data_IF_388616897799
#
_entry.id   IF_388616897799
#
_cell.length_a   1.000
_cell.length_b   1.000
_cell.length_c   1.000
_cell.angle_alpha   90.00
_cell.angle_beta   90.00
_cell.angle_gamma   90.00
#
_symmetry.space_group_name_H-M   'P 1'
#
loop_
_entity.id
_entity.type
_entity.pdbx_description
1 polymer ?
#
# COMPACT_ATOMS: atom_id res chain seq x y z
N UNK A 1 1.96 21.59 -9.58
CA UNK A 1 1.31 21.86 -8.88
C UNK A 1 1.64 21.84 -7.36
N UNK A 2 1.54 20.65 -6.79
CA UNK A 2 1.76 20.45 -5.92
C UNK A 2 3.30 20.92 -4.96
N UNK A 3 4.88 20.27 -5.84
CA UNK A 3 6.14 20.32 -5.64
C UNK A 3 5.85 21.83 -4.75
N UNK A 4 5.77 23.31 -5.64
CA UNK A 4 5.58 24.35 -5.05
C UNK A 4 4.56 24.70 -3.74
N UNK A 5 3.92 23.94 -3.39
CA UNK A 5 2.54 23.62 -2.05
C UNK A 5 3.53 23.18 -0.84
N UNK A 6 4.74 21.97 -1.00
CA UNK A 6 5.15 21.55 -0.12
C UNK A 6 6.08 22.59 0.36
N UNK A 7 7.23 23.49 -0.35
CA UNK A 7 8.13 24.27 0.18
C UNK A 7 7.22 25.04 1.57
N UNK A 8 6.09 25.27 1.07
CA UNK A 8 5.65 26.64 2.07
C UNK A 8 5.02 25.38 3.14
N UNK A 9 4.52 24.54 2.71
CA UNK A 9 3.93 23.48 4.47
C UNK A 9 4.78 22.12 4.60
N UNK A 10 5.68 22.45 4.52
CA UNK A 10 7.25 21.18 4.93
C UNK A 10 6.45 20.01 6.68
N UNK A 11 5.82 21.30 7.45
CA UNK A 11 5.46 20.55 8.49
C UNK A 11 4.54 19.62 8.39
N UNK A 12 3.57 19.90 7.52
CA UNK A 12 1.90 19.63 7.25
C UNK A 12 1.91 18.06 6.85
N UNK A 13 1.98 16.97 7.05
CA UNK A 13 2.02 15.43 6.85
C UNK A 13 0.96 15.11 5.70
N UNK A 14 -0.48 16.13 6.26
CA UNK A 14 -1.62 16.02 4.95
C UNK A 14 -0.91 16.85 3.77
N UNK A 15 -0.74 17.52 3.37
CA UNK A 15 0.33 17.92 2.29
C UNK A 15 1.36 16.92 1.44
N UNK A 16 1.95 16.40 2.68
CA UNK A 16 2.91 15.43 1.98
C UNK A 16 2.28 14.38 1.37
N UNK A 17 1.05 13.93 1.94
CA UNK A 17 -0.04 12.63 1.71
C UNK A 17 -0.10 13.24 0.22
N UNK A 18 -1.25 14.13 0.26
CA UNK A 18 -1.60 14.92 -1.05
C UNK A 18 -0.60 14.95 -2.02
N UNK A 19 0.71 15.35 -1.99
CA UNK A 19 1.83 14.95 -2.96
C UNK A 19 1.84 13.58 -3.64
N UNK A 20 2.37 12.47 -2.10
CA UNK A 20 2.56 11.21 -2.42
C UNK A 20 1.39 10.84 -3.00
N UNK A 21 0.11 10.73 -3.91
CA UNK A 21 -1.26 10.51 -4.26
C UNK A 21 -0.70 11.40 -5.63
N UNK A 22 -0.63 12.33 -5.79
CA UNK A 22 -0.26 12.87 -6.94
C UNK A 22 1.03 12.18 -8.09
N UNK A 23 2.04 12.21 -7.03
CA UNK A 23 2.90 11.16 -7.79
C UNK A 23 2.28 10.06 -7.84
N UNK A 24 1.52 9.17 -7.12
CA UNK A 24 1.69 7.71 -7.95
C UNK A 24 0.56 7.86 -8.44
N UNK A 25 -0.66 8.77 -8.71
CA UNK A 25 -1.35 8.77 -9.62
C UNK A 25 -0.79 9.11 -10.87
N UNK A 26 0.59 10.07 -11.71
CA UNK A 26 1.35 10.10 -12.43
C UNK A 26 2.74 8.89 -12.37
N UNK A 27 2.86 8.07 -11.50
CA UNK A 27 3.84 7.02 -11.76
C UNK A 27 4.97 7.13 -11.54
N UNK A 28 4.77 8.81 -10.46
CA UNK A 28 6.56 8.55 -10.39
C UNK A 28 6.60 8.28 -8.75
N UNK A 29 7.22 6.92 -8.97
CA UNK A 29 7.46 6.30 -7.41
C UNK A 29 8.24 6.99 -6.37
N UNK A 30 9.28 7.57 -7.42
CA UNK A 30 10.07 7.67 -6.67
C UNK A 30 9.97 9.12 -5.08
N UNK A 31 9.33 10.03 -6.18
CA UNK A 31 8.47 11.47 -5.53
C UNK A 31 7.58 10.55 -4.25
N UNK A 32 6.66 9.71 -4.75
CA UNK A 32 5.28 9.20 -4.31
C UNK A 32 6.08 8.53 -2.70
N UNK A 33 7.38 7.64 -2.98
CA UNK A 33 8.15 7.34 -1.78
C UNK A 33 8.75 8.13 -1.03
N UNK A 34 9.22 8.83 -1.50
CA UNK A 34 9.99 10.20 -0.02
C UNK A 34 8.78 10.87 0.19
N UNK A 35 7.63 11.56 -0.55
CA UNK A 35 6.20 12.02 0.13
C UNK A 35 5.68 11.17 1.67
N UNK A 36 5.58 10.11 1.29
CA UNK A 36 5.07 8.96 1.95
C UNK A 36 6.01 8.79 3.42
N UNK A 37 7.09 8.56 3.11
CA UNK A 37 8.24 8.74 4.16
C UNK A 37 8.46 10.22 5.16
N UNK A 38 8.21 10.90 4.33
CA UNK A 38 7.81 12.58 5.19
C UNK A 38 7.02 12.71 5.87
N UNK A 39 5.52 11.96 5.39
CA UNK A 39 4.35 11.92 6.22
C UNK A 39 4.42 10.79 7.59
N UNK A 40 5.10 9.68 7.34
CA UNK A 40 5.37 9.12 8.51
C UNK A 40 6.10 9.13 9.56
N UNK A 41 7.14 10.04 8.99
CA UNK A 41 8.09 11.25 10.13
C UNK A 41 7.04 12.23 10.64
N UNK A 42 6.56 12.81 9.98
CA UNK A 42 5.88 14.09 10.83
C UNK A 42 4.47 13.18 12.00
N UNK A 43 3.94 12.26 11.11
CA UNK A 43 2.51 11.62 12.25
C UNK A 43 3.02 10.27 11.84
N UNK A 44 3.15 9.36 12.73
CA UNK A 44 3.42 8.04 12.95
C UNK A 44 2.04 7.26 13.01
N UNK A 45 0.88 7.86 13.09
CA UNK A 45 -0.58 7.46 12.67
C UNK A 45 -1.04 6.92 11.48
N UNK A 46 -0.02 7.40 10.38
CA UNK A 46 -0.18 7.15 9.21
C UNK A 46 0.06 5.76 8.30
N UNK A 47 1.37 5.07 9.46
CA UNK A 47 1.68 3.43 8.95
C UNK A 47 0.30 2.85 9.49
N UNK A 48 -1.02 3.41 10.16
CA UNK A 48 -1.71 2.39 10.52
C UNK A 48 -2.62 2.40 9.44
N UNK A 49 -3.16 3.43 8.55
CA UNK A 49 -3.85 3.48 7.11
C UNK A 49 -3.60 2.97 6.49
N UNK A 50 -4.05 1.77 5.98
CA UNK A 50 -4.21 0.61 5.11
C UNK A 50 -3.63 1.00 3.74
N UNK A 51 -4.82 2.29 3.12
CA UNK A 51 -4.15 2.53 2.09
C UNK A 51 -2.81 3.14 1.97
N UNK A 52 -2.74 3.96 3.18
CA UNK A 52 -0.93 4.33 2.94
C UNK A 52 -0.04 3.37 2.83
N UNK A 53 -0.10 2.33 3.76
CA UNK A 53 0.65 1.32 3.64
C UNK A 53 0.91 0.39 2.51
N UNK A 54 -0.61 0.29 1.48
CA UNK A 54 -0.45 0.17 0.40
C UNK A 54 0.07 0.62 -0.33
N UNK A 55 -0.05 1.66 -0.67
CA UNK A 55 1.13 2.91 -1.02
C UNK A 55 2.43 2.39 -1.11
N UNK A 56 2.64 2.19 0.03
CA UNK A 56 4.08 2.01 0.20
C UNK A 56 4.73 0.73 -0.45
N UNK A 57 4.18 -0.42 -0.22
CA UNK A 57 4.12 -1.38 -0.68
C UNK A 57 4.36 -1.49 -2.54
N UNK A 58 3.38 -0.63 -2.87
CA UNK A 58 3.91 -0.22 -4.45
C UNK A 58 4.55 0.51 -4.91
N UNK A 59 5.12 1.29 -3.85
CA UNK A 59 6.17 1.89 -4.39
C UNK A 59 7.82 1.21 -4.16
N UNK A 60 8.23 0.43 -3.09
CA UNK A 60 8.62 -0.72 -3.00
C UNK A 60 8.65 -1.94 -4.02
N UNK A 61 7.89 -2.09 -4.10
CA UNK A 61 7.76 -3.12 -5.65
C UNK A 61 8.33 -2.69 -7.08
N UNK A 62 7.97 -1.17 -6.82
CA UNK A 62 8.07 -0.56 -8.53
C UNK A 62 9.81 -0.07 -8.56
N UNK A 63 10.59 0.70 -7.15
CA UNK A 63 11.81 0.64 -6.87
C UNK A 63 13.11 -0.72 -7.17
N UNK A 64 12.37 -1.75 -6.64
CA UNK A 64 13.21 -2.88 -6.47
C UNK A 64 13.82 -3.47 -8.16
N UNK A 65 14.73 -3.90 -8.30
CA UNK A 65 15.28 -5.13 -9.21
C UNK A 65 15.07 -6.17 -8.20
N UNK A 66 14.65 -7.72 -8.88
CA UNK A 66 14.80 -8.80 -8.01
C UNK A 66 14.86 -9.25 -6.62
N UNK A 67 13.56 -9.01 -6.27
CA UNK A 67 13.85 -9.90 -4.83
C UNK A 67 13.99 -9.47 -3.69
N UNK A 68 14.00 -8.03 -3.19
CA UNK A 68 14.08 -7.49 -1.85
C UNK A 68 13.46 -7.75 -1.13
N UNK A 69 13.64 -7.99 -0.02
CA UNK A 69 13.04 -8.40 1.60
C UNK A 69 12.18 -7.12 1.80
N UNK A 70 12.47 -5.24 1.02
CA UNK A 70 11.63 -4.16 1.64
C UNK A 70 10.40 -4.25 1.06
N UNK A 71 10.12 -4.72 0.08
CA UNK A 71 8.78 -5.45 -0.42
C UNK A 71 8.28 -5.97 0.22
N UNK A 72 8.37 -7.12 0.87
CA UNK A 72 7.86 -7.98 1.87
C UNK A 72 7.51 -7.51 3.00
N UNK A 73 8.30 -6.35 3.73
CA UNK A 73 7.95 -5.94 4.97
C UNK A 73 7.22 -4.94 4.58
N UNK A 74 7.44 -4.22 3.23
CA UNK A 74 5.93 -3.09 3.04
C UNK A 74 4.59 -4.42 3.17
N UNK A 75 4.79 -5.07 2.52
CA UNK A 75 3.39 -6.10 2.17
C UNK A 75 3.06 -6.12 3.57
N UNK A 76 3.41 -7.05 4.35
CA UNK A 76 3.39 -6.86 5.94
C UNK A 76 2.95 -5.89 6.65
N UNK A 77 3.52 -5.08 6.21
CA UNK A 77 2.78 -3.33 7.27
C UNK A 77 0.95 -3.53 6.45
N UNK A 78 0.90 -3.62 5.23
CA UNK A 78 -0.33 -3.14 4.68
C UNK A 78 -1.20 -4.33 5.58
N UNK A 79 -0.65 -5.74 5.75
CA UNK A 79 -1.80 -6.45 6.23
C UNK A 79 -2.00 -6.00 7.97
N UNK A 80 -0.98 -6.03 8.37
CA UNK A 80 -0.94 -5.20 9.66
C UNK A 80 -2.13 -4.20 9.44
N UNK A 81 -2.14 -3.28 9.24
CA UNK A 81 -2.67 -1.94 8.94
C UNK A 81 -4.08 -2.20 8.13
N UNK A 82 -4.48 -3.27 7.70
CA UNK A 82 -5.63 -3.83 7.29
C UNK A 82 -6.27 -4.53 8.71
N UNK A 83 -5.59 -5.33 9.16
CA UNK A 83 -5.91 -5.68 11.00
C UNK A 83 -6.36 -5.00 11.30
N UNK A 84 -5.40 -3.64 11.54
CA UNK A 84 -5.39 -2.53 12.99
C UNK A 84 -6.82 -2.05 12.29
N UNK A 85 -7.28 -1.93 11.30
CA UNK A 85 -8.45 -1.23 10.34
C UNK A 85 -9.87 -1.84 10.78
N UNK A 86 -9.98 -2.70 11.31
CA UNK A 86 -10.90 -3.82 11.74
C UNK A 86 -12.40 -3.75 11.17
N UNK A 87 -13.35 -2.96 11.96
CA UNK A 87 -14.41 -3.00 10.69
C UNK A 87 -15.24 -1.84 10.63
N UNK A 88 -13.83 -0.95 10.93
CA UNK A 88 -13.94 0.52 10.53
C UNK A 88 -13.79 0.72 8.56
N UNK A 89 -13.53 -0.36 7.79
CA UNK A 89 -13.58 0.07 6.44
C UNK A 89 -14.49 -1.67 6.10
N UNK A 90 -15.18 -0.76 5.03
CA UNK A 90 -16.22 -1.87 4.18
C UNK A 90 -15.31 -2.91 3.80
N UNK A 91 -16.13 -4.41 3.72
CA UNK A 91 -15.97 -5.25 3.53
C UNK A 91 -15.22 -5.96 2.14
N UNK A 92 -16.10 -5.08 1.07
CA UNK A 92 -15.35 -4.82 0.02
C UNK A 92 -14.28 -4.56 -0.61
N UNK A 93 -14.46 -2.98 0.15
CA UNK A 93 -12.92 -2.31 0.13
C UNK A 93 -11.79 -2.98 0.60
N UNK A 94 -11.96 -3.50 1.53
CA UNK A 94 -10.65 -4.58 2.59
C UNK A 94 -11.16 -6.16 1.59
N UNK A 95 -11.55 -6.66 1.50
CA UNK A 95 -11.29 -7.37 -0.19
C UNK A 95 -10.91 -6.86 -0.84
N UNK A 96 -10.98 -6.09 -1.80
CA UNK A 96 -10.15 -5.48 -3.08
C UNK A 96 -8.36 -4.87 -2.76
N UNK A 97 -8.56 -4.15 -1.28
CA UNK A 97 -7.02 -4.15 -0.81
C UNK A 97 -6.38 -5.14 -0.52
N UNK A 98 -6.98 -6.54 -0.01
CA UNK A 98 -5.89 -7.82 0.69
C UNK A 98 -5.63 -8.31 -0.85
N UNK A 99 -6.66 -8.15 -1.94
CA UNK A 99 -6.16 -8.57 -3.54
C UNK A 99 -5.38 -8.51 -3.69
N UNK A 100 -5.07 -6.98 -3.97
CA UNK A 100 -3.89 -5.99 -4.50
C UNK A 100 -2.38 -6.50 -3.70
N UNK A 101 -2.61 -6.55 -2.31
CA UNK A 101 -1.41 -6.98 -1.58
C UNK A 101 -0.95 -8.21 -2.28
N UNK A 102 -2.01 -9.02 -2.16
CA UNK A 102 -1.66 -10.03 -2.15
C UNK A 102 -0.93 -10.42 -4.18
N UNK A 103 -1.42 -9.77 -4.93
CA UNK A 103 -1.09 -9.59 -6.36
C UNK A 103 0.45 -8.98 -6.25
N UNK A 104 0.90 -7.81 -5.22
CA UNK A 104 1.90 -7.40 -5.00
C UNK A 104 3.38 -8.51 -4.62
N UNK A 105 2.84 -9.83 -3.74
CA UNK A 105 3.52 -10.53 -3.29
C UNK A 105 3.57 -11.85 -4.43
N UNK A 106 3.01 -12.21 -5.26
CA UNK A 106 2.87 -12.61 -6.47
C UNK A 106 4.24 -11.85 -7.13
N UNK A 107 4.02 -10.98 -7.50
CA UNK A 107 4.84 -10.11 -8.51
C UNK A 107 6.42 -10.39 -7.78
N UNK A 108 6.43 -9.79 -6.59
CA UNK A 108 7.34 -10.04 -5.71
C UNK A 108 8.06 -11.50 -6.20
N UNK A 109 7.36 -12.47 -5.72
CA UNK A 109 7.80 -13.89 -5.60
C UNK A 109 8.48 -14.36 -7.31
N UNK A 110 7.60 -13.84 -8.66
CA UNK A 110 8.03 -13.92 -9.86
C UNK A 110 9.02 -13.32 -10.19
N UNK A 111 9.25 -11.78 -9.63
CA UNK A 111 10.52 -11.39 -10.17
C UNK A 111 11.77 -12.00 -9.56
N UNK A 112 11.85 -12.50 -8.42
CA UNK A 112 12.43 -12.98 -7.30
C UNK A 112 13.11 -14.42 -7.61
N UNK A 113 12.20 -15.00 -8.07
CA UNK A 113 12.42 -16.45 -8.06
C UNK A 113 12.25 -17.21 -6.63
N UNK A 114 11.20 -16.65 -5.80
CA UNK A 114 10.44 -16.87 -4.86
C UNK A 114 9.29 -17.82 -4.94
N UNK A 115 8.83 -18.27 -3.76
CA UNK A 115 7.56 -18.77 -3.96
C UNK A 115 6.25 -17.57 -3.25
N UNK A 116 5.31 -17.43 -3.60
CA UNK A 116 4.31 -16.90 -2.98
C UNK A 116 3.87 -17.49 -1.47
N UNK A 117 3.80 -16.98 -0.07
CA UNK A 117 3.28 -17.63 0.94
C UNK A 117 1.96 -18.25 0.94
N UNK A 118 1.93 -19.78 1.31
CA UNK A 118 0.65 -20.06 1.57
C UNK A 118 -0.71 -19.28 2.19
N UNK A 119 -0.44 -18.31 3.23
CA UNK A 119 -1.56 -17.44 4.03
C UNK A 119 -1.49 -16.41 3.13
N UNK A 120 -1.26 -16.08 2.39
CA UNK A 120 -1.15 -14.77 1.21
C UNK A 120 -2.25 -15.17 -0.06
N UNK A 121 -2.22 -16.60 -0.38
CA UNK A 121 -3.36 -17.86 -1.10
C UNK A 121 -4.45 -17.62 -0.44
N UNK A 122 -4.69 -18.19 1.09
CA UNK A 122 -5.72 -18.33 1.35
C UNK A 122 -6.79 -16.85 1.73
N UNK A 123 -5.40 -15.62 1.93
CA UNK A 123 -5.99 -14.33 1.90
C UNK A 123 -6.54 -13.90 1.09
N UNK A 124 -5.98 -14.30 -0.40
CA UNK A 124 -6.56 -13.64 -1.80
C UNK A 124 -7.79 -14.39 -1.92
N UNK A 125 -7.86 -15.88 -1.49
CA UNK A 125 -8.94 -16.48 -1.87
C UNK A 125 -10.42 -16.25 -1.13
N UNK A 126 -10.45 -16.11 0.40
CA UNK A 126 -11.55 -15.20 1.15
C UNK A 126 -12.02 -13.91 0.64
N UNK A 127 -10.79 -13.10 0.66
CA UNK A 127 -11.11 -11.52 -0.42
C UNK A 127 -11.76 -11.72 -1.97
N UNK A 128 -11.53 -12.77 -2.50
CA UNK A 128 -12.24 -13.28 -3.76
C UNK A 128 -13.82 -13.48 -3.48
N UNK A 129 -13.75 -14.13 -2.47
CA UNK A 129 -14.69 -15.15 -1.89
C UNK A 129 -15.74 -13.87 -1.82
N UNK A 130 -15.34 -12.90 -0.96
CA UNK A 130 -15.92 -12.02 0.19
C UNK A 130 -16.62 -10.79 -1.10
N UNK A 131 -15.78 -10.59 -2.20
CA UNK A 131 -16.45 -10.16 -3.68
C UNK A 131 -17.40 -10.49 -4.77
N UNK A 132 -17.37 -11.75 -4.51
CA UNK A 132 -18.41 -12.68 -5.11
C UNK A 132 -19.18 -12.63 -4.26
N UNK A 133 -19.79 -12.61 -3.03
CA UNK A 133 -20.70 -12.59 -2.64
C UNK A 133 -21.30 -10.83 -2.28
N UNK A 134 -20.58 -10.42 -2.74
CA UNK A 134 -21.13 -8.60 -2.35
C UNK A 134 -22.40 -8.42 -3.20
N UNK A 135 -23.88 -8.15 -2.79
CA UNK A 135 -24.53 -7.67 -3.55
C UNK A 135 -24.21 -6.78 -5.24
N UNK A 136 -24.72 -7.40 -5.81
CA UNK A 136 -24.57 -6.54 -7.10
C UNK A 136 -25.40 -4.95 -7.15
N UNK A 137 -25.32 -4.12 -7.06
CA UNK A 137 -25.63 -2.86 -7.01
C UNK A 137 -26.64 -2.60 -8.50
#
# INVERSE_FOLDING_TARGET
MAIRKVEDDDDDPRAWYELACEAFDAGDRETCARALDRCETLDGAWARDARFALRRAHCAAAANDDGDERTMRAIDDVFRALDASGNDMPSDVRAVMVIDACGLEREWARRGGGETRAETERARERAMETLRNAPSE
#
